data_IF_070336082465
#
_entry.id   IF_070336082465
#
_cell.length_a   1.000
_cell.length_b   1.000
_cell.length_c   1.000
_cell.angle_alpha   90.00
_cell.angle_beta   90.00
_cell.angle_gamma   90.00
#
_symmetry.space_group_name_H-M   'P 1'
#
loop_
_entity.id
_entity.type
_entity.pdbx_description
1 polymer ?
#
# COMPACT_ATOMS: atom_id res chain seq x y z
N UNK A 1 -54.90 -60.35 -23.08
CA UNK A 1 -54.30 -59.47 -22.55
C UNK A 1 -53.43 -58.33 -23.05
N UNK A 2 -53.75 -57.31 -23.19
CA UNK A 2 -52.54 -56.54 -23.55
C UNK A 2 -51.09 -56.57 -22.94
N UNK A 3 -50.20 -56.90 -23.37
CA UNK A 3 -49.57 -57.25 -22.70
C UNK A 3 -48.45 -55.06 -23.20
N UNK A 4 -47.99 -54.69 -22.46
CA UNK A 4 -47.10 -53.13 -22.70
C UNK A 4 -45.45 -53.94 -22.89
N UNK A 5 -45.42 -53.61 -24.21
CA UNK A 5 -44.43 -53.74 -25.07
C UNK A 5 -43.15 -52.78 -24.55
N UNK A 6 -42.43 -52.95 -23.76
CA UNK A 6 -40.84 -52.50 -23.70
C UNK A 6 -40.99 -51.45 -22.86
N UNK A 7 -40.22 -51.43 -21.83
CA UNK A 7 -39.79 -50.05 -21.16
C UNK A 7 -37.81 -49.90 -21.28
N UNK A 8 -38.06 -48.97 -22.06
CA UNK A 8 -36.83 -47.91 -22.35
C UNK A 8 -36.05 -47.79 -21.24
N UNK A 9 -34.82 -48.49 -20.85
CA UNK A 9 -33.62 -48.13 -19.47
C UNK A 9 -33.14 -47.16 -20.10
N UNK A 10 -32.99 -45.74 -19.61
CA UNK A 10 -32.19 -44.51 -20.42
C UNK A 10 -31.08 -44.77 -19.30
N UNK A 11 -29.61 -44.95 -19.45
CA UNK A 11 -28.38 -45.48 -18.53
C UNK A 11 -27.98 -43.74 -18.93
N UNK A 12 -28.23 -43.11 -17.55
CA UNK A 12 -27.59 -42.35 -17.17
C UNK A 12 -26.11 -42.13 -15.78
N UNK A 13 -25.48 -43.07 -16.71
CA UNK A 13 -24.20 -43.39 -15.87
C UNK A 13 -22.57 -42.68 -16.16
N UNK A 14 -23.55 -41.45 -17.44
CA UNK A 14 -22.07 -40.33 -17.81
C UNK A 14 -21.40 -39.38 -16.69
N UNK A 15 -20.40 -39.50 -16.54
CA UNK A 15 -20.12 -38.60 -15.48
C UNK A 15 -18.30 -38.01 -15.60
N UNK A 16 -17.99 -37.12 -15.30
CA UNK A 16 -16.85 -35.88 -15.48
C UNK A 16 -15.96 -36.40 -14.27
N UNK A 17 -14.68 -36.61 -14.57
CA UNK A 17 -13.79 -36.59 -13.81
C UNK A 17 -14.01 -35.54 -12.82
N UNK A 18 -13.80 -35.18 -11.57
CA UNK A 18 -13.50 -34.38 -10.59
C UNK A 18 -12.53 -33.08 -10.96
N UNK A 19 -12.34 -31.37 -10.87
CA UNK A 19 -11.45 -30.64 -11.29
C UNK A 19 -10.67 -30.23 -10.23
N UNK A 20 -10.39 -30.68 -9.10
CA UNK A 20 -9.87 -30.47 -7.60
C UNK A 20 -10.10 -28.99 -7.97
N UNK A 21 -11.09 -28.14 -8.16
CA UNK A 21 -10.93 -26.95 -7.51
C UNK A 21 -11.27 -26.52 -5.77
N UNK A 22 -11.37 -25.26 -5.89
CA UNK A 22 -11.35 -25.18 -4.21
C UNK A 22 -10.12 -24.24 -3.77
N UNK A 23 -10.46 -23.56 -2.56
CA UNK A 23 -8.85 -22.96 -1.29
C UNK A 23 -7.71 -24.17 -1.47
N UNK A 24 -6.46 -23.40 -2.12
CA UNK A 24 -5.53 -23.96 -1.86
C UNK A 24 -4.40 -23.73 -0.64
N UNK A 25 -4.38 -22.49 -0.50
CA UNK A 25 -3.97 -21.35 1.07
C UNK A 25 -5.25 -21.03 1.59
N UNK A 26 -5.13 -21.21 2.91
CA UNK A 26 -6.18 -20.33 3.85
C UNK A 26 -5.89 -19.32 4.48
N UNK A 27 -6.79 -18.55 5.05
CA UNK A 27 -6.70 -17.05 5.89
C UNK A 27 -5.38 -17.34 6.77
N UNK A 28 -4.68 -16.58 7.16
CA UNK A 28 -3.28 -16.85 8.33
C UNK A 28 -2.36 -17.54 8.05
N UNK A 29 -2.10 -18.40 6.84
CA UNK A 29 -1.42 -18.92 5.91
C UNK A 29 0.01 -18.30 5.16
N UNK A 30 1.18 -18.57 5.19
CA UNK A 30 1.75 -17.72 4.49
C UNK A 30 1.77 -18.32 3.35
N UNK A 31 1.73 -17.37 2.40
CA UNK A 31 2.39 -17.07 0.54
C UNK A 31 3.46 -16.85 0.09
N UNK A 32 4.51 -17.31 -0.75
CA UNK A 32 5.29 -17.13 -1.54
C UNK A 32 4.70 -16.88 -3.05
N UNK A 33 4.90 -15.62 -3.41
CA UNK A 33 5.25 -15.22 -4.93
C UNK A 33 4.82 -16.60 -5.77
N UNK A 34 3.62 -16.19 -6.54
CA UNK A 34 3.71 -17.05 -7.53
C UNK A 34 2.47 -18.35 -7.01
N UNK A 35 2.37 -18.91 -5.57
CA UNK A 35 1.69 -19.99 -5.33
C UNK A 35 -0.06 -19.47 -5.35
N UNK A 36 -0.89 -20.54 -5.41
CA UNK A 36 -1.77 -20.46 -6.00
C UNK A 36 -2.79 -20.53 -4.88
N UNK A 37 -3.43 -19.32 -4.46
CA UNK A 37 -4.56 -19.44 -3.32
C UNK A 37 -5.57 -20.16 -3.03
N UNK A 38 -6.56 -19.92 -4.49
CA UNK A 38 -8.03 -20.13 -4.80
C UNK A 38 -8.09 -20.96 -6.44
N UNK A 39 -8.24 -22.38 -6.72
CA UNK A 39 -8.63 -22.50 -7.99
C UNK A 39 -10.34 -22.66 -8.09
N UNK A 40 -11.04 -21.78 -8.81
CA UNK A 40 -12.14 -21.35 -9.27
C UNK A 40 -12.96 -21.44 -10.55
N UNK A 41 -14.56 -21.72 -10.89
CA UNK A 41 -15.38 -21.57 -12.06
C UNK A 41 -15.95 -20.15 -11.74
N UNK A 42 -15.63 -19.36 -12.54
CA UNK A 42 -16.06 -17.90 -12.42
C UNK A 42 -15.15 -17.41 -11.13
N UNK A 43 -15.48 -15.98 -10.47
CA UNK A 43 -15.26 -15.40 -9.53
C UNK A 43 -16.34 -15.46 -8.68
N UNK A 44 -15.71 -16.35 -7.59
CA UNK A 44 -16.46 -16.12 -6.29
C UNK A 44 -15.38 -15.74 -5.07
N UNK A 45 -14.33 -16.06 -5.19
CA UNK A 45 -13.46 -15.13 -4.87
C UNK A 45 -12.76 -13.66 -5.69
N UNK A 46 -12.84 -12.91 -5.64
CA UNK A 46 -11.98 -11.34 -6.06
C UNK A 46 -10.50 -11.20 -5.95
N UNK A 47 -9.82 -11.29 -7.18
CA UNK A 47 -8.58 -10.44 -6.52
C UNK A 47 -8.57 -9.07 -5.77
N UNK A 48 -7.82 -9.04 -4.62
CA UNK A 48 -7.35 -7.79 -3.98
C UNK A 48 -6.07 -7.26 -4.35
N UNK A 49 -5.34 -6.81 -2.79
CA UNK A 49 -4.11 -6.15 -2.87
C UNK A 49 -3.03 -7.81 -2.87
N UNK A 50 -2.15 -7.25 -3.69
CA UNK A 50 -0.84 -8.57 -4.13
C UNK A 50 -1.56 -9.87 -4.57
N UNK A 51 -2.94 -10.04 -5.12
CA UNK A 51 -3.22 -10.95 -5.60
C UNK A 51 -3.45 -10.95 -7.16
N UNK A 52 -2.99 -11.77 -7.77
CA UNK A 52 -3.12 -12.05 -9.31
C UNK A 52 -4.72 -12.13 -9.70
N UNK A 53 -5.07 -12.49 -11.14
CA UNK A 53 -6.15 -13.94 -11.75
C UNK A 53 -5.64 -14.09 -12.75
N UNK A 54 -6.00 -15.18 -12.80
CA UNK A 54 -5.31 -16.26 -14.09
C UNK A 54 -6.61 -15.90 -14.96
N UNK A 55 -6.21 -17.01 -16.40
CA UNK A 55 -6.88 -16.26 -17.17
C UNK A 55 -8.17 -17.79 -16.82
N UNK A 56 -8.25 -18.49 -16.05
CA UNK A 56 -8.91 -19.38 -15.97
C UNK A 56 -9.91 -19.29 -14.47
N UNK A 57 -9.70 -17.93 -14.51
CA UNK A 57 -10.35 -17.24 -12.78
C UNK A 57 -9.50 -17.85 -11.59
N UNK A 58 -8.17 -18.39 -11.64
CA UNK A 58 -7.53 -18.82 -10.65
C UNK A 58 -6.64 -17.63 -9.88
N UNK A 59 -7.05 -17.53 -8.54
CA UNK A 59 -5.87 -16.40 -7.64
C UNK A 59 -4.56 -16.88 -7.34
N UNK A 60 -3.46 -16.25 -7.62
CA UNK A 60 -2.24 -16.47 -7.12
C UNK A 60 -1.80 -14.97 -6.78
N UNK A 61 -0.63 -15.47 -5.62
CA UNK A 61 0.10 -14.70 -5.05
C UNK A 61 1.04 -14.08 -5.69
N UNK A 62 1.04 -12.40 -5.55
CA UNK A 62 1.71 -11.40 -6.51
C UNK A 62 3.55 -11.24 -5.45
N UNK A 63 2.87 -11.17 -4.19
CA UNK A 63 4.51 -11.00 -3.42
C UNK A 63 3.79 -11.96 -2.12
N UNK A 64 5.24 -12.12 -1.32
CA UNK A 64 4.75 -12.74 -0.34
C UNK A 64 4.73 -12.39 0.88
N UNK A 65 3.71 -13.04 1.89
CA UNK A 65 2.81 -12.39 2.83
C UNK A 65 1.81 -13.28 3.70
N UNK A 66 0.93 -12.93 4.48
CA UNK A 66 0.01 -13.43 4.83
C UNK A 66 -0.95 -13.66 3.98
N UNK A 67 -1.59 -14.52 3.77
CA UNK A 67 -3.08 -14.32 2.94
C UNK A 67 -4.35 -13.72 4.02
N UNK A 68 -5.10 -13.36 3.31
CA UNK A 68 -6.03 -12.64 4.24
C UNK A 68 -8.19 -12.72 2.98
N UNK A 69 -8.80 -13.24 3.46
CA UNK A 69 -9.58 -13.16 2.70
C UNK A 69 -10.88 -11.95 3.53
N UNK A 70 -11.26 -10.81 2.70
CA UNK A 70 -12.09 -9.99 3.55
C UNK A 70 -13.55 -9.76 2.74
N UNK A 71 -14.78 -9.90 3.39
CA UNK A 71 -15.47 -9.19 2.74
C UNK A 71 -15.54 -7.77 2.46
N UNK A 72 -16.67 -7.50 1.21
CA UNK A 72 -16.48 -6.12 1.06
C UNK A 72 -18.04 -5.84 0.39
N UNK A 73 -18.38 -4.67 -0.47
CA UNK A 73 -19.53 -4.43 -0.51
C UNK A 73 -20.29 -5.55 -1.80
N UNK A 74 -21.26 -5.40 -1.62
CA UNK A 74 -22.27 -6.64 -2.28
C UNK A 74 -22.06 -8.01 -1.97
N UNK A 75 -21.50 -8.01 -0.64
CA UNK A 75 -21.46 -9.64 -0.40
C UNK A 75 -19.98 -10.43 -0.73
N UNK A 76 -19.22 -9.49 -1.68
CA UNK A 76 -18.28 -10.24 -2.57
C UNK A 76 -16.79 -10.50 -1.90
N UNK A 77 -16.40 -11.52 -1.53
CA UNK A 77 -15.17 -12.27 -0.97
C UNK A 77 -13.79 -11.19 -1.86
N UNK A 78 -12.60 -10.58 -1.71
CA UNK A 78 -11.73 -10.13 -1.95
C UNK A 78 -10.86 -11.14 -1.01
N UNK A 79 -9.61 -11.42 -1.72
CA UNK A 79 -8.32 -12.01 -1.49
C UNK A 79 -6.99 -11.12 -1.19
N UNK A 80 -6.71 -11.17 -0.37
CA UNK A 80 -5.53 -9.89 -0.24
C UNK A 80 -4.41 -10.97 0.29
N UNK A 81 -3.30 -10.34 -0.01
CA UNK A 81 -2.09 -11.05 0.61
C UNK A 81 -0.95 -9.72 1.25
N UNK A 82 -1.03 -9.74 2.78
CA UNK A 82 -0.23 -8.79 3.76
C UNK A 82 1.03 -8.97 3.94
N UNK A 83 1.98 -8.38 2.90
CA UNK A 83 3.47 -8.59 2.99
C UNK A 83 3.98 -8.75 4.66
N UNK A 84 4.43 -9.82 4.55
CA UNK A 84 5.43 -9.81 6.12
C UNK A 84 6.94 -9.14 5.68
N UNK A 85 6.68 -8.34 6.05
CA UNK A 85 8.36 -7.54 6.05
C UNK A 85 8.64 -8.28 7.75
N UNK A 86 9.81 -8.92 7.36
CA UNK A 86 10.51 -9.04 8.58
C UNK A 86 11.55 -8.18 9.08
N UNK A 87 11.30 -7.32 9.61
CA UNK A 87 12.43 -6.36 10.37
C UNK A 87 13.39 -7.25 11.74
N UNK A 88 13.04 -8.48 11.65
CA UNK A 88 13.76 -9.46 12.28
C UNK A 88 15.62 -9.42 12.30
N UNK A 89 16.22 -9.28 11.21
CA UNK A 89 17.26 -9.17 11.30
C UNK A 89 18.49 -7.65 11.95
N UNK A 90 17.95 -6.84 12.44
CA UNK A 90 18.64 -5.99 12.98
C UNK A 90 18.99 -6.04 14.89
N UNK A 91 18.16 -7.46 14.98
CA UNK A 91 18.11 -7.62 16.95
C UNK A 91 19.11 -8.46 16.71
N UNK A 92 19.41 -9.40 16.38
CA UNK A 92 20.77 -10.59 16.48
C UNK A 92 21.89 -10.27 16.42
N UNK A 93 22.68 -9.00 16.15
CA UNK A 93 23.78 -8.85 16.19
C UNK A 93 24.53 -8.47 17.57
N UNK A 94 23.47 -8.08 18.95
CA UNK A 94 24.04 -7.48 20.29
C UNK A 94 24.33 -8.34 20.95
N UNK A 95 24.58 -9.48 20.73
CA UNK A 95 24.48 -10.34 22.13
C UNK A 95 26.21 -11.47 21.60
N UNK A 96 26.80 -11.15 21.84
CA UNK A 96 28.32 -11.50 22.39
C UNK A 96 29.81 -11.61 22.17
N UNK A 97 30.33 -10.78 23.07
CA UNK A 97 31.52 -10.42 23.41
C UNK A 97 32.45 -11.35 23.31
N UNK A 98 33.98 -11.69 22.48
CA UNK A 98 35.15 -11.75 23.34
C UNK A 98 35.61 -13.10 23.23
N UNK A 99 36.76 -13.50 22.99
CA UNK A 99 38.01 -13.10 21.91
C UNK A 99 39.11 -14.30 21.62
N UNK A 100 39.67 -14.03 20.32
CA UNK A 100 40.47 -14.85 19.77
C UNK A 100 41.00 -14.11 18.75
N UNK A 101 42.24 -13.32 18.68
CA UNK A 101 43.95 -13.55 18.05
C UNK A 101 43.63 -13.60 16.71
N UNK A 102 44.08 -12.40 15.99
CA UNK A 102 44.72 -11.58 15.60
C UNK A 102 45.20 -12.72 13.85
N UNK A 103 45.28 -11.58 12.87
CA UNK A 103 46.33 -11.40 11.91
C UNK A 103 45.76 -10.36 10.42
N UNK A 104 45.77 -9.25 10.97
CA UNK A 104 47.19 -8.60 10.44
C UNK A 104 47.27 -8.20 8.98
N UNK A 105 47.39 -7.23 8.29
CA UNK A 105 47.74 -6.45 7.03
C UNK A 105 47.18 -5.18 6.72
N UNK A 106 46.72 -4.50 7.32
CA UNK A 106 47.85 -3.13 6.92
C UNK A 106 47.46 -2.69 5.36
N UNK A 107 47.50 -1.41 4.60
CA UNK A 107 46.81 -0.12 5.06
C UNK A 107 46.97 0.86 3.56
N UNK A 108 47.14 2.12 3.84
CA UNK A 108 46.02 3.45 3.75
C UNK A 108 45.57 4.36 2.86
N UNK A 109 44.65 5.14 3.16
CA UNK A 109 44.70 6.49 2.87
C UNK A 109 43.80 6.90 1.44
N UNK A 110 43.28 8.54 1.44
CA UNK A 110 42.83 9.34 2.69
C UNK A 110 41.51 9.95 1.75
N UNK A 111 40.98 10.17 2.92
CA UNK A 111 40.19 11.31 3.62
C UNK A 111 39.79 12.49 2.85
N UNK A 112 39.02 12.76 2.92
CA UNK A 112 38.23 14.09 3.72
C UNK A 112 37.06 14.37 4.15
N UNK A 113 37.45 15.02 5.65
CA UNK A 113 36.19 15.47 6.33
C UNK A 113 36.14 16.87 5.96
N UNK A 114 34.70 17.70 5.96
CA UNK A 114 34.08 18.86 6.16
C UNK A 114 32.51 19.07 6.22
N UNK A 115 32.39 19.33 7.85
CA UNK A 115 31.30 19.85 8.51
C UNK A 115 30.07 20.17 7.67
N UNK A 116 29.02 19.85 7.90
CA UNK A 116 27.64 20.69 8.23
C UNK A 116 27.04 19.74 8.47
N UNK A 117 25.61 19.83 9.83
CA UNK A 117 25.19 19.52 10.40
C UNK A 117 23.74 19.00 9.57
N UNK A 118 23.76 17.66 9.15
CA UNK A 118 22.82 17.10 8.52
C UNK A 118 22.32 15.89 9.65
N UNK A 119 21.49 16.64 10.83
CA UNK A 119 20.59 15.67 11.47
C UNK A 119 19.42 14.76 10.23
N UNK A 120 19.52 13.59 10.42
CA UNK A 120 19.13 12.70 9.50
C UNK A 120 17.53 13.27 9.69
N UNK A 121 16.88 13.74 8.87
CA UNK A 121 15.35 14.16 8.87
C UNK A 121 14.64 13.22 9.04
N UNK A 122 14.00 12.50 10.46
CA UNK A 122 12.88 11.74 10.11
C UNK A 122 11.87 12.20 9.07
N UNK A 123 11.48 11.42 8.17
CA UNK A 123 10.02 11.39 7.25
C UNK A 123 8.90 12.00 8.35
N UNK A 124 7.87 13.16 7.61
CA UNK A 124 7.34 13.44 8.63
C UNK A 124 5.93 12.73 7.71
N UNK A 125 4.70 12.18 8.41
CA UNK A 125 3.34 11.83 7.64
C UNK A 125 2.65 12.82 6.93
N UNK A 126 2.95 13.41 5.89
CA UNK A 126 2.47 14.19 4.80
C UNK A 126 1.05 13.85 5.17
N UNK A 127 0.18 12.64 5.20
CA UNK A 127 -1.19 12.32 5.25
C UNK A 127 -2.37 13.26 6.06
N UNK A 128 -1.35 13.63 6.83
CA UNK A 128 -1.64 14.55 8.01
C UNK A 128 -2.46 15.96 7.57
N UNK A 129 -2.22 16.16 6.01
CA UNK A 129 -2.46 17.39 5.54
C UNK A 129 -3.81 16.92 5.12
N UNK A 130 -4.79 18.03 4.70
CA UNK A 130 -5.94 17.21 3.92
C UNK A 130 -5.64 17.73 2.33
N UNK A 131 -6.39 16.30 2.03
CA UNK A 131 -6.21 16.57 0.46
C UNK A 131 -5.16 15.55 -0.34
N UNK A 132 -3.91 15.39 0.90
CA UNK A 132 -2.81 14.64 0.54
C UNK A 132 -3.56 13.26 0.63
N UNK A 133 -3.60 12.67 0.46
CA UNK A 133 -4.32 10.65 0.27
C UNK A 133 -2.65 10.26 0.21
N UNK A 134 -2.86 8.67 0.67
CA UNK A 134 -1.25 8.33 0.12
C UNK A 134 -0.53 7.93 -1.09
N UNK A 135 -1.45 8.30 -2.03
CA UNK A 135 -0.80 8.28 -3.47
C UNK A 135 0.18 9.48 -3.64
N UNK A 136 -0.14 10.45 -2.85
CA UNK A 136 0.23 11.79 -3.09
C UNK A 136 1.09 12.42 -2.38
N UNK A 137 1.09 11.70 -0.83
CA UNK A 137 2.17 11.96 -0.35
C UNK A 137 3.19 10.61 -0.99
N UNK A 138 3.31 9.90 -1.73
CA UNK A 138 4.07 8.76 -2.04
C UNK A 138 4.73 9.98 -3.48
N UNK A 139 4.05 10.03 -4.10
CA UNK A 139 4.59 11.18 -5.42
C UNK A 139 5.54 12.24 -4.96
N UNK A 140 4.97 13.04 -3.61
CA UNK A 140 5.52 14.25 -2.99
C UNK A 140 7.16 13.51 -2.23
N UNK A 141 7.33 12.41 -2.13
CA UNK A 141 8.32 11.72 -0.98
C UNK A 141 9.08 11.66 -2.69
N UNK A 142 8.49 10.75 -3.35
CA UNK A 142 9.17 10.23 -4.71
C UNK A 142 9.96 11.94 -5.34
N UNK A 143 9.35 13.17 -5.46
CA UNK A 143 9.81 14.55 -5.80
C UNK A 143 10.83 15.05 -4.86
N UNK A 144 11.08 14.64 -3.59
CA UNK A 144 12.17 14.81 -2.59
C UNK A 144 11.58 15.79 -1.50
N UNK A 145 9.85 16.27 -1.64
CA UNK A 145 9.09 16.53 -0.25
C UNK A 145 8.69 15.87 0.62
N UNK A 146 10.00 15.18 1.52
CA UNK A 146 9.42 13.93 2.82
C UNK A 146 9.31 15.21 3.92
N UNK A 147 9.36 15.78 4.09
CA UNK A 147 9.09 17.41 5.59
C UNK A 147 7.89 17.59 5.22
N UNK A 148 7.34 17.90 6.73
CA UNK A 148 6.12 19.30 6.70
C UNK A 148 7.07 20.60 6.12
N UNK A 149 8.57 20.67 7.03
CA UNK A 149 9.26 21.89 6.36
C UNK A 149 9.64 22.65 4.99
N UNK A 150 9.79 20.74 3.87
CA UNK A 150 9.50 21.16 2.72
C UNK A 150 8.40 21.47 1.82
N UNK A 151 7.54 21.49 2.45
CA UNK A 151 6.43 21.12 1.65
C UNK A 151 5.65 22.55 2.25
N UNK A 152 5.83 23.23 3.17
CA UNK A 152 5.69 24.32 3.21
C UNK A 152 6.35 25.53 2.72
N UNK A 153 7.97 24.93 2.40
CA UNK A 153 8.52 25.75 1.92
C UNK A 153 8.04 25.78 0.21
N UNK A 154 7.10 24.76 -0.53
CA UNK A 154 7.18 24.76 -1.53
C UNK A 154 6.09 24.91 -2.36
N UNK A 155 6.05 26.13 -3.99
CA UNK A 155 5.02 26.99 -4.21
C UNK A 155 4.01 26.36 -4.52
N UNK A 156 2.67 27.06 -4.70
CA UNK A 156 2.20 26.25 -4.92
C UNK A 156 1.76 25.67 -6.42
N UNK A 157 2.40 27.19 -7.34
CA UNK A 157 2.32 26.39 -8.86
C UNK A 157 3.41 25.15 -9.10
N UNK A 158 4.26 25.05 -8.25
CA UNK A 158 5.11 23.74 -8.03
C UNK A 158 4.35 22.42 -8.05
N UNK A 159 3.54 22.47 -6.79
CA UNK A 159 2.98 21.58 -6.78
C UNK A 159 1.85 20.92 -7.46
N UNK A 160 1.20 22.19 -8.01
CA UNK A 160 0.50 21.97 -9.30
C UNK A 160 1.26 21.25 -10.46
N UNK A 161 1.98 21.86 -10.74
CA UNK A 161 2.80 21.04 -11.82
C UNK A 161 3.25 19.95 -11.64
N UNK A 162 3.58 19.41 -10.60
CA UNK A 162 3.88 17.97 -9.99
C UNK A 162 2.96 16.93 -10.10
N UNK A 163 1.56 17.52 -9.40
CA UNK A 163 0.26 16.88 -9.58
C UNK A 163 -0.16 16.64 -11.12
N UNK A 164 0.12 17.58 -12.20
CA UNK A 164 -0.08 17.62 -13.69
C UNK A 164 0.94 16.60 -14.16
N UNK A 165 2.11 16.39 -14.02
CA UNK A 165 2.94 15.46 -14.43
C UNK A 165 2.85 14.32 -14.23
N UNK A 166 2.38 13.67 -12.96
CA UNK A 166 1.86 12.54 -12.36
C UNK A 166 0.72 11.99 -13.09
N UNK A 167 -0.33 13.07 -13.70
CA UNK A 167 -1.29 12.46 -14.50
C UNK A 167 -3.07 13.07 -14.07
N UNK A 168 -3.41 12.74 -15.29
CA UNK A 168 -4.79 13.35 -15.47
C UNK A 168 -5.76 13.16 -13.69
N UNK A 169 -5.52 12.22 -13.18
CA UNK A 169 -6.20 11.45 -11.70
C UNK A 169 -6.19 12.76 -10.49
N UNK A 170 -4.70 13.31 -10.44
CA UNK A 170 -4.48 14.42 -9.38
C UNK A 170 -5.20 15.77 -9.61
N UNK A 171 -5.71 16.17 -10.79
CA UNK A 171 -6.47 17.70 -10.89
C UNK A 171 -7.40 17.52 -9.94
N UNK A 172 -7.98 16.61 -9.52
CA UNK A 172 -9.15 16.84 -9.08
C UNK A 172 -8.35 17.48 -7.03
N UNK A 173 -7.52 17.11 -7.35
CA UNK A 173 -6.86 18.06 -5.67
C UNK A 173 -6.24 19.31 -6.26
N UNK A 174 -6.38 20.21 -4.90
CA UNK A 174 -5.96 22.11 -5.28
C UNK A 174 -4.99 21.66 -3.74
N UNK A 175 -3.99 22.05 -4.70
CA UNK A 175 -2.44 22.43 -3.66
C UNK A 175 -2.68 23.43 -3.10
N UNK A 176 -3.69 24.19 -2.98
CA UNK A 176 -3.63 25.77 -2.43
C UNK A 176 -3.44 25.76 -1.11
N UNK A 177 -4.37 24.63 -0.14
CA UNK A 177 -3.91 25.07 1.02
C UNK A 177 -3.05 23.89 1.41
N UNK A 178 -2.36 23.21 1.10
CA UNK A 178 -1.21 22.48 1.48
C UNK A 178 -0.25 23.35 2.20
N UNK A 179 0.47 24.44 1.58
CA UNK A 179 1.94 24.67 2.64
C UNK A 179 1.54 25.52 3.95
N UNK A 180 0.36 25.99 3.92
CA UNK A 180 -0.40 26.38 4.76
C UNK A 180 -0.53 25.57 6.08
N UNK A 181 -0.87 24.44 5.95
CA UNK A 181 -0.84 23.36 6.86
C UNK A 181 -0.39 22.75 6.82
N UNK A 182 0.85 22.36 5.79
CA UNK A 182 2.36 21.72 6.07
C UNK A 182 2.95 22.54 7.30
N UNK A 183 2.93 24.06 7.17
CA UNK A 183 3.74 24.95 7.97
C UNK A 183 3.12 24.89 9.40
N UNK A 184 1.46 25.00 9.73
CA UNK A 184 1.09 24.71 10.61
C UNK A 184 1.25 23.35 11.84
N UNK A 185 1.36 22.27 10.97
CA UNK A 185 2.14 20.91 11.08
C UNK A 185 3.50 21.05 11.84
N UNK A 186 4.28 21.63 10.99
CA UNK A 186 6.14 21.66 10.93
C UNK A 186 6.07 22.80 12.63
N UNK A 187 4.70 23.67 12.72
CA UNK A 187 4.72 24.62 14.24
C UNK A 187 4.42 23.83 15.15
N UNK A 188 4.28 22.35 15.00
CA UNK A 188 3.82 21.52 16.34
C UNK A 188 2.44 22.06 16.44
N UNK A 189 2.06 22.73 15.64
CA UNK A 189 0.19 23.37 16.28
C UNK A 189 -0.81 21.96 15.55
N UNK A 190 -0.72 20.97 15.71
CA UNK A 190 -1.74 19.73 15.23
C UNK A 190 -3.26 20.20 16.07
N UNK A 191 -3.47 20.50 16.74
CA UNK A 191 -4.82 21.10 17.47
C UNK A 191 -5.41 22.33 16.67
N UNK A 192 -4.68 23.34 16.73
CA UNK A 192 -5.25 24.05 15.80
C UNK A 192 -5.69 24.10 13.90
N UNK A 193 -4.26 22.89 13.44
CA UNK A 193 -5.01 22.22 12.38
C UNK A 193 -5.65 21.70 12.43
N UNK A 194 -5.96 21.09 13.29
CA UNK A 194 -7.37 19.89 13.16
C UNK A 194 -8.76 20.86 13.39
N UNK A 195 -8.85 21.98 14.27
CA UNK A 195 -9.98 22.92 14.39
C UNK A 195 -10.04 23.38 13.24
N UNK A 196 -9.06 24.32 12.18
CA UNK A 196 -9.27 24.34 10.79
C UNK A 196 -9.27 23.33 9.63
N UNK A 197 -9.16 22.12 9.97
CA UNK A 197 -9.67 21.24 8.68
C UNK A 197 -11.07 20.83 9.04
N UNK A 198 -11.64 20.54 10.53
CA UNK A 198 -13.01 20.59 10.63
C UNK A 198 -13.88 21.85 10.25
N UNK A 199 -13.50 23.05 10.17
CA UNK A 199 -13.89 23.92 9.82
C UNK A 199 -13.66 24.49 8.13
N UNK A 200 -13.35 23.42 7.79
CA UNK A 200 -12.93 23.61 5.92
C UNK A 200 -14.39 22.97 5.27
N UNK A 201 -15.25 23.31 4.38
CA UNK A 201 -16.10 22.50 3.82
C UNK A 201 -15.12 22.01 2.76
N UNK A 202 -14.11 20.96 2.53
CA UNK A 202 -13.96 20.28 2.08
C UNK A 202 -12.41 20.74 1.17
N UNK A 203 -11.49 21.16 1.84
CA UNK A 203 -10.27 21.83 1.37
C UNK A 203 -10.17 22.96 0.82
N UNK A 204 -10.92 23.76 0.88
CA UNK A 204 -11.12 25.19 0.27
C UNK A 204 -11.13 26.73 1.43
N UNK A 205 -10.04 27.17 1.44
CA UNK A 205 -10.76 28.66 2.40
C UNK A 205 -11.89 29.29 2.09
N UNK A 206 -12.34 29.23 3.45
CA UNK A 206 -13.48 30.60 3.45
C UNK A 206 -13.04 31.44 2.83
N UNK A 207 -13.43 31.94 1.58
CA UNK A 207 -13.26 33.55 0.94
C UNK A 207 -13.35 34.18 2.23
N UNK A 208 -12.00 35.07 2.72
CA UNK A 208 -12.01 36.24 3.49
C UNK A 208 -13.36 37.07 3.28
N UNK A 209 -14.25 37.19 4.41
CA UNK A 209 -14.97 38.34 4.02
C UNK A 209 -13.76 39.40 4.19
N UNK A 210 -13.59 40.22 3.29
CA UNK A 210 -12.63 40.95 3.31
C UNK A 210 -13.44 42.43 3.39
N UNK A 211 -13.53 43.16 4.80
CA UNK A 211 -14.31 43.93 4.72
C UNK A 211 -14.20 45.09 4.07
N UNK A 212 -15.27 45.64 3.51
CA UNK A 212 -15.45 46.83 3.45
C UNK A 212 -17.27 46.80 3.43
#
# INVERSE_FOLDING_TARGET
MAHKKGVGSTDNGRDSKSKRLGVKLFGGQVAVAGNIIVRQRGTKFHPGNNVGIGKDHTLYALSDGTVQFKRSRLNRTFVNIVPVFSEVEEKLDQIDTAPAISKSADKPKASQTATSSKTEAASDDLKIIEGIGPKIAELLNNSGITTYAALAAATVDHLRSLLDEAGGRYRVHDPGTWPQQAQMAADGKMTELKEWQDDLKGGKLPESSEEE
#
